data_IF_350908730756
#
_entry.id   IF_350908730756
#
_cell.length_a   1.000
_cell.length_b   1.000
_cell.length_c   1.000
_cell.angle_alpha   90.00
_cell.angle_beta   90.00
_cell.angle_gamma   90.00
#
_symmetry.space_group_name_H-M   'P 1'
#
loop_
_entity.id
_entity.type
_entity.pdbx_description
1 polymer ?
#
# COMPACT_ATOMS: atom_id res chain seq x y z
N UNK A 1 -0.49 21.88 42.72
CA UNK A 1 -1.16 21.67 42.17
C UNK A 1 -0.38 21.45 40.60
N UNK A 2 0.13 20.98 39.92
CA UNK A 2 -0.27 20.49 38.33
C UNK A 2 -0.52 21.87 37.38
N UNK A 3 0.07 21.98 36.20
CA UNK A 3 0.79 21.58 35.65
C UNK A 3 1.80 22.07 34.66
N UNK A 4 2.79 22.09 33.87
CA UNK A 4 3.77 22.18 33.21
C UNK A 4 3.91 23.60 32.27
N UNK A 5 4.16 24.45 32.33
CA UNK A 5 6.01 24.70 32.04
C UNK A 5 5.99 24.42 30.26
N UNK A 6 6.10 25.72 29.52
CA UNK A 6 7.55 26.87 29.37
C UNK A 6 7.15 27.52 27.95
N UNK A 7 6.99 28.30 27.65
CA UNK A 7 7.65 29.38 26.79
C UNK A 7 9.18 28.82 26.61
N UNK A 8 9.83 29.84 25.82
CA UNK A 8 9.67 30.45 23.83
C UNK A 8 11.15 30.14 22.88
N UNK A 9 10.79 31.07 22.43
CA UNK A 9 11.54 31.20 20.96
C UNK A 9 13.09 31.42 22.08
N UNK A 10 14.35 30.91 21.40
CA UNK A 10 15.78 31.51 21.58
C UNK A 10 16.36 30.16 20.76
N UNK A 11 17.52 30.38 19.93
CA UNK A 11 18.55 31.20 19.33
C UNK A 11 19.39 30.76 18.50
N UNK A 12 20.01 31.91 17.58
CA UNK A 12 21.15 32.00 16.73
C UNK A 12 22.06 31.22 17.85
N UNK A 13 22.99 30.66 17.17
CA UNK A 13 24.96 30.87 17.67
C UNK A 13 25.62 29.51 18.49
N UNK A 14 25.98 28.28 17.72
CA UNK A 14 27.06 27.97 18.16
C UNK A 14 27.91 27.61 16.51
N UNK A 15 28.99 28.21 16.53
CA UNK A 15 30.32 28.45 16.72
C UNK A 15 31.20 27.75 15.33
N UNK A 16 32.35 28.66 15.09
CA UNK A 16 32.91 28.12 13.58
C UNK A 16 34.20 27.36 14.22
N UNK A 17 34.74 26.22 13.59
CA UNK A 17 35.83 25.98 14.05
C UNK A 17 36.43 25.00 12.54
N UNK A 18 38.10 25.23 13.36
CA UNK A 18 38.72 24.48 11.67
C UNK A 18 39.31 23.23 11.39
N UNK A 19 39.95 23.11 10.69
CA UNK A 19 41.03 21.79 10.29
C UNK A 19 40.44 20.85 9.55
N UNK A 20 40.95 20.51 7.66
CA UNK A 20 41.37 20.06 7.56
C UNK A 20 41.25 18.19 7.92
N UNK A 21 41.07 17.17 6.95
CA UNK A 21 41.49 16.40 6.33
C UNK A 21 40.77 15.48 5.87
N UNK A 22 41.33 14.78 4.44
CA UNK A 22 40.70 13.82 3.26
C UNK A 22 40.00 12.28 4.28
N UNK A 23 39.38 12.19 3.72
CA UNK A 23 38.97 10.99 3.90
C UNK A 23 38.82 10.17 2.34
N UNK A 24 39.53 9.87 1.24
CA UNK A 24 39.24 9.05 0.40
C UNK A 24 38.26 7.34 1.04
N UNK A 25 37.53 7.38 0.77
CA UNK A 25 37.09 5.42 0.61
C UNK A 25 35.75 5.98 0.22
N UNK A 26 35.08 4.99 -0.88
CA UNK A 26 34.24 4.02 -2.18
C UNK A 26 32.59 4.74 -1.51
N UNK A 27 32.38 5.54 -2.02
CA UNK A 27 31.01 6.09 -2.19
C UNK A 27 30.44 5.14 -3.54
N UNK A 28 30.01 3.48 -2.68
CA UNK A 28 29.19 2.53 -3.58
C UNK A 28 28.39 2.91 -4.76
N UNK A 29 28.81 2.78 -5.96
CA UNK A 29 27.99 2.77 -7.16
C UNK A 29 26.07 2.63 -6.85
N UNK A 30 25.47 3.45 -6.98
CA UNK A 30 24.12 3.88 -6.73
C UNK A 30 23.91 3.13 -7.72
N UNK A 31 23.80 1.65 -7.34
CA UNK A 31 22.80 0.53 -7.91
C UNK A 31 21.78 1.21 -8.13
N UNK A 32 21.02 1.17 -9.22
CA UNK A 32 19.24 1.90 -9.59
C UNK A 32 18.49 1.09 -8.31
N UNK A 33 18.05 1.23 -7.54
CA UNK A 33 17.65 0.59 -6.87
C UNK A 33 16.45 0.23 -7.50
N UNK A 34 16.67 -0.89 -7.78
CA UNK A 34 15.28 -1.94 -8.89
C UNK A 34 14.18 -1.42 -7.82
N UNK A 35 13.40 -0.54 -8.12
CA UNK A 35 12.54 0.38 -8.53
C UNK A 35 11.27 -1.16 -8.89
N UNK A 36 11.23 -1.71 -7.57
CA UNK A 36 10.03 -2.92 -8.42
C UNK A 36 8.73 -2.67 -8.97
N UNK A 37 9.46 -1.63 -9.99
CA UNK A 37 8.48 -1.29 -10.87
C UNK A 37 7.47 -3.03 -11.26
N UNK A 38 6.55 -2.95 -10.20
CA UNK A 38 5.44 -4.14 -10.78
C UNK A 38 5.01 -3.60 -12.21
N UNK A 39 5.11 -4.56 -13.05
CA UNK A 39 5.05 -4.94 -14.60
C UNK A 39 3.84 -3.61 -14.66
N UNK A 40 3.94 -2.83 -15.80
CA UNK A 40 2.62 -1.61 -15.58
C UNK A 40 1.62 -2.26 -16.07
N UNK A 41 0.94 -2.71 -15.13
CA UNK A 41 -0.40 -3.13 -14.74
C UNK A 41 -1.38 -3.14 -16.50
N UNK A 42 -1.18 -4.31 -16.89
CA UNK A 42 -1.68 -4.00 -18.27
C UNK A 42 -2.61 -5.58 -18.39
N UNK A 43 -3.57 -5.20 -18.78
CA UNK A 43 -4.75 -6.54 -18.94
C UNK A 43 -5.46 -6.63 -17.73
N UNK A 44 -6.19 -7.78 -16.97
CA UNK A 44 -7.09 -7.98 -16.41
C UNK A 44 -6.62 -7.42 -15.02
N UNK A 45 -5.35 -7.34 -14.39
CA UNK A 45 -4.94 -7.24 -13.33
C UNK A 45 -4.79 -5.49 -13.45
N UNK A 46 -5.20 -4.52 -14.12
CA UNK A 46 -5.53 -3.23 -14.22
C UNK A 46 -6.81 -3.01 -13.77
N UNK A 47 -7.62 -3.47 -14.35
CA UNK A 47 -9.33 -3.49 -14.52
C UNK A 47 -9.66 -3.72 -12.52
N UNK A 48 -8.62 -4.94 -12.48
CA UNK A 48 -8.80 -5.06 -10.88
C UNK A 48 -8.38 -4.68 -10.16
N UNK A 49 -7.31 -3.98 -10.68
CA UNK A 49 -6.50 -2.77 -8.99
C UNK A 49 -7.36 -1.46 -9.26
N UNK A 50 -7.88 -0.56 -10.66
CA UNK A 50 -9.32 0.24 -10.84
C UNK A 50 -10.09 -0.27 -9.96
N UNK A 51 -10.71 -1.25 -9.98
CA UNK A 51 -12.35 -1.55 -9.13
C UNK A 51 -11.70 -1.70 -7.93
N UNK A 52 -11.16 -2.37 -7.39
CA UNK A 52 -10.49 -2.13 -5.56
C UNK A 52 -10.37 -0.60 -5.22
N UNK A 53 -9.49 -0.26 -6.23
CA UNK A 53 -9.25 1.74 -5.80
C UNK A 53 -10.57 2.14 -5.50
N UNK A 54 -11.81 2.23 -7.27
CA UNK A 54 -12.91 2.77 -6.61
C UNK A 54 -13.41 2.37 -5.43
N UNK A 55 -14.10 0.69 -4.62
CA UNK A 55 -14.69 0.64 -3.76
C UNK A 55 -14.18 1.26 -2.52
N UNK A 56 -12.45 1.30 -2.34
CA UNK A 56 -11.91 1.62 -1.28
C UNK A 56 -12.41 3.14 -1.34
N UNK A 57 -12.36 3.86 -2.92
CA UNK A 57 -12.63 5.28 -2.68
C UNK A 57 -13.65 5.67 -2.07
N UNK A 58 -14.92 4.78 -2.74
CA UNK A 58 -16.61 5.23 -2.13
C UNK A 58 -16.60 5.16 -0.24
N UNK A 59 -16.15 3.82 0.16
CA UNK A 59 -15.97 3.28 1.94
C UNK A 59 -15.09 4.48 2.29
N UNK A 60 -13.97 5.02 1.75
CA UNK A 60 -13.21 5.87 2.72
C UNK A 60 -13.63 7.55 2.43
N UNK A 61 -14.75 7.81 1.41
CA UNK A 61 -14.81 8.76 0.52
C UNK A 61 -13.78 9.48 0.61
N UNK A 62 -12.75 9.26 -0.09
CA UNK A 62 -11.35 9.68 -0.43
C UNK A 62 -11.24 9.57 -2.22
N UNK A 63 -10.60 11.05 -2.69
CA UNK A 63 -10.63 10.69 -4.31
C UNK A 63 -9.52 9.32 -4.49
N UNK A 64 -9.98 8.99 -5.54
CA UNK A 64 -9.04 7.71 -5.64
C UNK A 64 -7.58 8.20 -6.02
N UNK A 65 -7.32 9.04 -6.34
CA UNK A 65 -5.79 9.29 -6.39
C UNK A 65 -5.21 9.69 -5.59
N UNK A 66 -5.99 9.51 -4.31
CA UNK A 66 -5.19 9.79 -2.88
C UNK A 66 -5.08 8.07 -2.74
N UNK A 67 -5.57 7.05 -3.37
CA UNK A 67 -5.34 5.78 -2.96
C UNK A 67 -4.15 5.29 -4.09
N UNK A 68 -2.85 4.74 -3.47
CA UNK A 68 -1.66 3.98 -4.17
C UNK A 68 -1.80 2.91 -4.41
N UNK A 69 -1.74 1.93 -5.09
CA UNK A 69 -1.90 0.72 -5.64
C UNK A 69 -0.51 -0.28 -5.21
N UNK A 70 -0.42 -0.56 -4.07
CA UNK A 70 1.13 -1.38 -3.89
C UNK A 70 1.47 -1.77 -4.80
N UNK A 71 0.52 -3.17 -4.66
CA UNK A 71 0.81 -4.26 -5.24
C UNK A 71 -0.77 -5.03 -6.13
N UNK A 72 -0.69 -5.42 -7.36
CA UNK A 72 -1.88 -6.41 -7.82
C UNK A 72 -0.82 -7.71 -8.55
N UNK A 73 -1.13 -8.72 -7.86
CA UNK A 73 -0.79 -10.38 -8.11
C UNK A 73 -1.56 -11.07 -9.03
N UNK A 74 -1.91 -12.19 -9.60
CA UNK A 74 -2.83 -12.89 -9.74
C UNK A 74 -3.22 -14.18 -8.60
N UNK A 75 -3.85 -14.53 -8.71
CA UNK A 75 -3.95 -15.80 -7.36
C UNK A 75 -5.46 -16.31 -8.10
N UNK A 76 -5.48 -17.90 -7.65
CA UNK A 76 -6.23 -18.22 -7.96
C UNK A 76 -6.84 -19.30 -7.06
N UNK A 77 -8.20 -19.21 -6.53
CA UNK A 77 -8.63 -19.63 -5.59
C UNK A 77 -9.46 -21.37 -5.55
N UNK A 78 -9.26 -21.54 -4.82
CA UNK A 78 -10.06 -23.15 -4.42
C UNK A 78 -11.64 -23.12 -5.10
N UNK A 79 -11.96 -21.89 -5.07
CA UNK A 79 -13.69 -21.60 -5.21
C UNK A 79 -13.98 -20.14 -5.18
N UNK A 80 -15.20 -20.18 -5.63
CA UNK A 80 -15.64 -18.89 -5.92
C UNK A 80 -15.90 -17.37 -4.76
N UNK A 81 -15.63 -18.21 -3.29
CA UNK A 81 -16.06 -17.22 -2.36
C UNK A 81 -14.72 -16.14 -1.99
N UNK A 82 -14.19 -16.59 -2.43
CA UNK A 82 -12.02 -16.15 -2.62
C UNK A 82 -11.83 -15.81 -0.89
N UNK A 83 -11.79 -17.02 -0.47
CA UNK A 83 -11.76 -16.95 1.80
C UNK A 83 -12.45 -16.08 1.67
N UNK A 84 -13.53 -15.24 1.17
CA UNK A 84 -14.24 -14.40 2.30
C UNK A 84 -15.65 -14.77 2.04
N UNK A 85 -15.95 -16.33 2.71
CA UNK A 85 -17.34 -16.22 2.52
C UNK A 85 -18.43 -15.82 2.74
N UNK A 86 -19.29 -15.83 2.84
CA UNK A 86 -20.50 -14.77 3.08
C UNK A 86 -21.64 -16.41 3.19
N UNK A 87 -22.48 -15.47 4.91
CA UNK A 87 -23.21 -16.53 5.65
C UNK A 87 -24.79 -16.41 4.49
N UNK A 88 -24.60 -17.80 3.84
CA UNK A 88 -26.23 -17.89 2.94
C UNK A 88 -25.99 -18.14 1.36
N UNK A 89 -24.44 -17.99 1.38
CA UNK A 89 -24.50 -18.70 0.08
C UNK A 89 -23.64 -19.55 0.00
N UNK A 90 -24.17 -20.61 -1.52
CA UNK A 90 -23.34 -21.70 -1.92
C UNK A 90 -22.18 -21.37 -2.76
N UNK A 91 -21.23 -21.58 -2.82
CA UNK A 91 -20.03 -21.51 -3.37
C UNK A 91 -19.64 -22.56 -4.35
N UNK A 92 -19.29 -22.18 -5.62
CA UNK A 92 -18.90 -23.70 -6.75
C UNK A 92 -17.50 -23.60 -6.23
N UNK A 93 -16.91 -25.10 -6.08
CA UNK A 93 -15.72 -25.45 -6.20
C UNK A 93 -14.73 -25.86 -7.30
N UNK A 94 -14.55 -24.56 -7.95
CA UNK A 94 -14.45 -24.36 -8.92
C UNK A 94 -12.78 -23.43 -8.88
N UNK A 95 -11.90 -23.74 -9.72
CA UNK A 95 -10.51 -23.09 -9.59
C UNK A 95 -10.78 -21.86 -10.41
N UNK A 96 -10.52 -20.61 -9.54
CA UNK A 96 -11.32 -19.19 -9.77
C UNK A 96 -10.22 -18.44 -10.00
N UNK A 97 -9.61 -18.00 -10.84
CA UNK A 97 -8.22 -16.65 -11.24
C UNK A 97 -9.09 -15.52 -10.90
N UNK A 98 -8.44 -15.13 -10.30
CA UNK A 98 -8.46 -13.64 -10.21
C UNK A 98 -7.10 -12.64 -9.42
N UNK A 99 -7.25 -11.79 -8.89
CA UNK A 99 -5.89 -10.77 -8.04
C UNK A 99 -6.43 -10.17 -6.95
N UNK A 100 -5.07 -10.20 -6.09
CA UNK A 100 -5.21 -9.71 -4.64
C UNK A 100 -4.42 -8.96 -5.19
N UNK A 101 -5.45 -7.40 -4.35
CA UNK A 101 -5.00 -5.80 -4.62
C UNK A 101 -4.64 -5.60 -3.55
N UNK A 102 -3.50 -5.26 -3.05
CA UNK A 102 -2.65 -3.97 -2.25
C UNK A 102 -2.79 -2.94 -2.49
N UNK A 103 -3.85 -2.08 -1.52
CA UNK A 103 -4.00 -0.34 -1.83
C UNK A 103 -3.18 0.46 -0.48
N UNK A 104 -3.15 1.37 -0.93
CA UNK A 104 -2.48 2.03 0.49
C UNK A 104 -3.05 3.46 0.36
N UNK A 105 -4.05 3.39 1.45
CA UNK A 105 -5.01 4.99 1.73
C UNK A 105 -4.78 5.43 3.29
N UNK A 106 -4.59 7.00 3.29
CA UNK A 106 -4.51 7.38 4.82
C UNK A 106 -3.05 7.05 5.01
N UNK A 107 -2.06 6.28 5.00
CA UNK A 107 -1.10 5.37 5.79
C UNK A 107 -1.77 4.10 5.94
N UNK A 108 -2.68 3.76 5.87
CA UNK A 108 -2.73 2.38 5.82
C UNK A 108 -2.96 1.20 4.66
N UNK A 109 -2.89 0.09 5.13
CA UNK A 109 -3.27 -0.91 3.85
C UNK A 109 -4.18 -1.57 3.65
N UNK A 110 -4.82 -2.05 2.52
CA UNK A 110 -5.65 -2.33 2.49
C UNK A 110 -5.28 -3.57 1.16
N UNK A 111 -6.10 -4.75 1.76
CA UNK A 111 -5.71 -5.98 1.03
C UNK A 111 -7.35 -6.35 0.24
N UNK A 112 -7.85 -6.24 -1.22
CA UNK A 112 -8.57 -6.50 -1.84
C UNK A 112 -8.80 -8.27 -2.42
N UNK A 113 -9.50 -8.79 -2.18
CA UNK A 113 -9.33 -9.85 -3.62
C UNK A 113 -10.43 -9.75 -4.56
N UNK A 114 -10.18 -9.83 -5.97
CA UNK A 114 -10.76 -9.36 -6.82
C UNK A 114 -11.23 -11.00 -7.66
N UNK A 115 -12.07 -11.68 -7.92
CA UNK A 115 -12.21 -12.30 -9.54
C UNK A 115 -13.59 -12.31 -9.74
N UNK A 116 -13.78 -12.53 -11.12
CA UNK A 116 -14.76 -12.17 -11.80
C UNK A 116 -15.42 -10.73 -11.57
N UNK A 117 -16.74 -10.91 -10.95
CA UNK A 117 -17.34 -9.44 -11.17
C UNK A 117 -17.35 -9.13 -9.05
N UNK A 118 -16.83 -10.15 -8.39
CA UNK A 118 -16.51 -10.03 -7.01
C UNK A 118 -15.32 -9.19 -6.69
N UNK A 119 -15.17 -8.10 -6.05
CA UNK A 119 -14.30 -7.34 -5.50
C UNK A 119 -14.85 -6.95 -3.91
N UNK A 120 -13.95 -7.80 -2.90
CA UNK A 120 -14.12 -8.01 -1.46
C UNK A 120 -12.85 -7.89 -0.54
N UNK A 121 -12.76 -6.81 0.60
CA UNK A 121 -11.55 -6.12 1.02
C UNK A 121 -11.68 -7.16 2.54
N UNK A 122 -10.46 -7.35 2.23
CA UNK A 122 -10.13 -8.59 3.53
C UNK A 122 -9.87 -6.98 4.64
N UNK A 123 -10.93 -7.34 5.52
CA UNK A 123 -10.66 -6.76 6.94
C UNK A 123 -9.03 -6.91 7.55
N UNK A 124 -8.33 -5.74 7.48
CA UNK A 124 -7.18 -5.50 8.47
C UNK A 124 -7.33 -6.37 9.67
N UNK A 125 -6.55 -7.40 9.80
CA UNK A 125 -6.79 -7.62 11.56
C UNK A 125 -6.17 -6.35 12.36
N UNK A 126 -6.57 -6.26 13.30
CA UNK A 126 -6.67 -4.94 14.19
C UNK A 126 -5.73 -5.94 15.59
#
# INVERSE_FOLDING_TARGET
>A
MRTRRLVPVYGLAVVALLAVAVSVALTAGAAPRRESASPPLSGPGRDAADRARADLSDRLAIPAEKIEVLSCKPHTWPDTSLDLPEPGMVYAQVRTDGFVVTLRAEGRDYTYHVAGEAVKLKPSAS
#
